data_IF_430238049372
#
_entry.id   IF_430238049372
#
_cell.length_a   1.000
_cell.length_b   1.000
_cell.length_c   1.000
_cell.angle_alpha   90.00
_cell.angle_beta   90.00
_cell.angle_gamma   90.00
#
_symmetry.space_group_name_H-M   'P 1'
#
loop_
_entity.id
_entity.type
_entity.pdbx_description
1 polymer ?
#
# COMPACT_ATOMS: atom_id res chain seq x y z
N UNK A 1 -67.78 24.17 7.22
CA UNK A 1 -67.90 23.27 8.22
C UNK A 1 -66.76 22.79 8.28
N UNK A 2 -65.34 22.88 8.79
CA UNK A 2 -64.75 21.75 9.55
C UNK A 2 -63.91 20.56 8.36
N UNK A 3 -62.62 20.38 8.09
CA UNK A 3 -61.56 20.55 8.44
C UNK A 3 -61.46 20.45 10.11
N UNK A 4 -60.78 18.92 10.22
CA UNK A 4 -59.65 19.13 11.37
C UNK A 4 -59.42 17.32 11.97
N UNK A 5 -58.47 17.13 11.62
CA UNK A 5 -57.69 15.97 12.65
C UNK A 5 -56.71 15.50 11.30
N UNK A 6 -55.46 15.11 12.22
CA UNK A 6 -54.40 15.28 13.31
C UNK A 6 -53.52 14.64 12.94
N UNK A 7 -51.53 15.22 13.95
CA UNK A 7 -50.85 14.10 13.82
C UNK A 7 -49.72 14.51 12.69
N UNK A 8 -48.47 15.73 12.95
CA UNK A 8 -47.90 15.18 14.35
C UNK A 8 -46.53 15.83 14.23
N UNK A 9 -45.95 16.99 14.74
CA UNK A 9 -44.60 16.98 15.03
C UNK A 9 -43.60 15.75 14.99
N UNK A 10 -42.10 15.68 14.32
CA UNK A 10 -40.92 16.24 14.92
C UNK A 10 -39.89 16.00 14.39
N UNK A 11 -38.80 16.86 14.63
CA UNK A 11 -37.30 16.67 14.40
C UNK A 11 -36.65 16.70 13.28
N UNK A 12 -36.23 18.31 13.22
CA UNK A 12 -34.03 18.44 12.98
C UNK A 12 -33.40 16.90 13.09
N UNK A 13 -32.89 16.97 11.97
CA UNK A 13 -31.64 15.63 11.56
C UNK A 13 -30.69 16.40 10.33
N UNK A 14 -30.32 17.55 10.56
CA UNK A 14 -28.96 17.92 9.02
C UNK A 14 -28.07 16.61 8.74
N UNK A 15 -28.24 16.49 7.76
CA UNK A 15 -27.31 14.76 7.81
C UNK A 15 -25.42 15.48 7.55
N UNK A 16 -25.25 15.28 8.34
CA UNK A 16 -23.56 14.69 9.09
C UNK A 16 -22.60 15.73 8.26
N UNK A 17 -22.07 16.76 9.10
CA UNK A 17 -21.26 17.64 8.59
C UNK A 17 -19.51 17.09 9.15
N UNK A 18 -19.81 15.28 8.78
CA UNK A 18 -18.58 14.70 9.32
C UNK A 18 -17.97 13.55 7.82
N UNK A 19 -18.52 14.08 6.74
CA UNK A 19 -18.47 13.51 5.73
C UNK A 19 -17.28 14.19 4.82
N UNK A 20 -17.02 15.49 4.95
CA UNK A 20 -16.16 16.61 4.23
C UNK A 20 -14.61 16.46 4.71
N UNK A 21 -14.30 15.72 5.31
CA UNK A 21 -12.59 15.64 6.21
C UNK A 21 -11.85 13.95 5.59
N UNK A 22 -12.67 13.15 4.69
CA UNK A 22 -12.03 12.19 4.11
C UNK A 22 -11.16 12.42 2.64
N UNK A 23 -11.44 13.46 2.20
CA UNK A 23 -10.72 13.62 0.58
C UNK A 23 -9.65 14.03 0.68
N UNK A 24 -9.00 14.10 1.49
CA UNK A 24 -7.81 14.77 2.17
C UNK A 24 -6.77 15.01 3.13
N UNK A 25 -6.55 13.38 3.13
CA UNK A 25 -5.48 13.31 3.91
C UNK A 25 -4.71 11.62 3.55
N UNK A 26 -3.59 12.01 3.18
CA UNK A 26 -2.57 11.10 3.01
C UNK A 26 -2.98 9.82 1.56
N UNK A 27 -2.50 10.74 0.74
CA UNK A 27 -1.36 9.83 -0.30
C UNK A 27 -0.31 9.41 0.56
N UNK A 28 -0.90 7.67 0.70
CA UNK A 28 0.73 7.19 1.30
C UNK A 28 0.42 5.85 0.82
N UNK A 29 0.80 5.37 -0.38
CA UNK A 29 1.25 4.16 -1.15
C UNK A 29 1.71 2.92 0.39
N UNK A 30 1.28 3.24 1.35
CA UNK A 30 1.81 2.04 2.37
C UNK A 30 1.02 0.38 1.73
N UNK A 31 1.11 0.26 0.78
CA UNK A 31 0.49 -1.08 0.55
C UNK A 31 1.71 -1.84 1.03
N UNK A 32 1.17 -2.11 2.75
CA UNK A 32 1.80 -3.62 3.66
C UNK A 32 3.57 -3.69 3.13
N UNK A 33 4.29 -3.21 4.18
CA UNK A 33 5.48 -3.55 4.26
C UNK A 33 5.57 -4.91 5.07
N UNK A 34 6.25 -6.75 4.33
CA UNK A 34 6.45 -6.92 5.01
C UNK A 34 8.18 -6.18 5.20
N UNK A 35 8.38 -6.17 6.93
CA UNK A 35 9.73 -6.24 7.30
C UNK A 35 10.55 -4.81 6.91
N UNK A 36 9.91 -3.68 7.07
CA UNK A 36 10.77 -2.63 7.35
C UNK A 36 11.97 -2.49 6.94
N UNK A 37 12.15 -2.59 5.79
CA UNK A 37 13.03 -2.19 4.71
C UNK A 37 12.80 -1.64 3.48
N UNK A 38 13.52 -0.26 3.43
CA UNK A 38 13.06 0.61 2.74
C UNK A 38 13.10 0.74 0.60
N UNK A 39 12.21 0.34 0.24
CA UNK A 39 12.30 -0.20 -1.34
C UNK A 39 12.91 1.17 -1.83
N UNK A 40 13.77 1.48 -2.82
CA UNK A 40 13.61 2.64 -3.73
C UNK A 40 12.55 2.75 -4.86
N UNK A 41 12.40 3.77 -5.16
CA UNK A 41 11.60 3.63 -6.48
C UNK A 41 12.11 2.54 -8.10
N UNK A 42 13.40 2.69 -8.02
CA UNK A 42 14.20 1.84 -9.15
C UNK A 42 14.10 0.50 -8.60
N UNK A 43 14.17 0.15 -7.27
CA UNK A 43 14.35 -1.42 -7.18
C UNK A 43 13.20 -1.88 -7.19
N UNK A 44 11.56 -1.21 -7.03
CA UNK A 44 10.29 -1.59 -7.28
C UNK A 44 9.95 -1.44 -8.91
N UNK A 45 10.49 -0.74 -9.37
CA UNK A 45 10.05 -0.80 -10.98
C UNK A 45 10.96 -1.76 -11.34
N UNK A 46 12.31 -2.63 -11.10
CA UNK A 46 12.43 -3.71 -11.32
C UNK A 46 12.24 -4.89 -11.02
N UNK A 47 11.18 -4.53 -9.77
CA UNK A 47 10.32 -6.23 -9.15
C UNK A 47 9.14 -6.05 -10.24
N UNK A 48 8.74 -5.12 -10.66
CA UNK A 48 7.49 -4.74 -11.34
C UNK A 48 8.10 -5.37 -12.75
N UNK A 49 9.17 -5.45 -13.18
CA UNK A 49 9.31 -6.16 -14.24
C UNK A 49 9.21 -7.87 -14.39
N UNK A 50 9.25 -8.32 -12.82
CA UNK A 50 9.40 -9.20 -12.77
C UNK A 50 7.91 -10.08 -12.47
N UNK A 51 7.50 -11.27 -13.35
CA UNK A 51 6.16 -12.12 -13.63
C UNK A 51 5.88 -12.21 -11.75
N UNK A 52 4.41 -11.88 -12.46
CA UNK A 52 3.42 -11.44 -10.93
C UNK A 52 3.72 -13.00 -9.80
N UNK A 53 3.91 -14.08 -10.39
CA UNK A 53 4.28 -15.21 -9.96
C UNK A 53 5.76 -15.17 -8.97
N UNK A 54 6.44 -14.55 -9.96
CA UNK A 54 8.19 -14.72 -9.31
C UNK A 54 8.46 -13.35 -8.17
N UNK A 55 7.35 -12.51 -8.54
CA UNK A 55 7.50 -11.45 -7.92
C UNK A 55 7.46 -11.43 -6.22
N UNK A 56 6.97 -12.25 -5.63
CA UNK A 56 6.47 -12.33 -3.96
C UNK A 56 7.70 -12.71 -3.72
N UNK A 57 8.30 -14.14 -4.24
CA UNK A 57 9.52 -15.09 -4.19
C UNK A 57 11.03 -14.20 -4.26
N UNK A 58 10.85 -13.45 -4.90
CA UNK A 58 11.87 -12.15 -5.59
C UNK A 58 12.08 -11.33 -4.33
N UNK A 59 11.02 -10.64 -4.09
CA UNK A 59 10.63 -9.54 -3.31
C UNK A 59 11.64 -10.21 -1.63
N UNK A 60 11.00 -11.39 -1.73
CA UNK A 60 11.48 -11.89 -0.03
C UNK A 60 12.73 -12.28 0.26
N UNK A 61 13.73 -12.74 -1.13
CA UNK A 61 14.81 -13.34 -1.24
C UNK A 61 15.92 -12.05 -1.25
N UNK A 62 15.13 -10.92 -1.85
CA UNK A 62 16.15 -9.75 -2.12
C UNK A 62 15.88 -8.96 -0.33
N UNK A 63 14.68 -9.40 -0.02
CA UNK A 63 15.16 -8.52 1.43
C UNK A 63 15.52 -9.27 2.55
N UNK A 64 15.44 -10.98 2.73
CA UNK A 64 16.41 -11.34 3.22
C UNK A 64 18.11 -10.94 2.97
N UNK A 65 18.15 -10.82 1.71
CA UNK A 65 19.76 -10.90 1.58
C UNK A 65 20.10 -9.49 1.81
N UNK A 66 19.16 -8.34 1.90
CA UNK A 66 19.16 -7.10 2.29
C UNK A 66 19.69 -7.12 3.99
N UNK A 67 18.50 -7.63 5.03
CA UNK A 67 18.82 -7.77 6.61
C UNK A 67 20.14 -8.85 6.83
N UNK A 68 20.64 -10.12 6.07
CA UNK A 68 21.82 -10.61 6.21
C UNK A 68 23.10 -10.16 6.06
N UNK A 69 23.26 -8.80 5.23
CA UNK A 69 24.14 -8.23 4.66
C UNK A 69 23.65 -6.92 5.92
N UNK A 70 22.70 -6.51 6.26
CA UNK A 70 22.77 -5.29 7.51
C UNK A 70 22.25 -4.04 6.67
N UNK A 71 21.38 -4.51 5.38
CA UNK A 71 21.19 -3.52 4.67
C UNK A 71 19.97 -3.17 4.57
N UNK A 72 19.55 -1.39 5.37
CA UNK A 72 18.45 -0.75 5.50
C UNK A 72 17.24 -0.77 4.57
N UNK A 73 18.07 0.03 3.23
CA UNK A 73 17.49 0.07 1.79
C UNK A 73 17.78 -0.79 0.72
N UNK A 74 16.70 -1.31 0.71
CA UNK A 74 17.01 -1.55 -1.16
C UNK A 74 16.80 -1.05 -2.32
N UNK A 75 18.11 -0.63 -2.65
CA UNK A 75 18.38 -0.01 -4.20
C UNK A 75 18.59 -0.93 -5.05
N UNK A 76 18.87 -0.31 -6.40
CA UNK A 76 18.85 -1.69 -7.40
C UNK A 76 20.11 -2.32 -7.53
N UNK A 77 21.07 -2.25 -6.58
CA UNK A 77 22.54 -2.56 -6.74
C UNK A 77 21.81 -3.58 -5.34
N UNK A 78 21.39 -3.57 -4.50
CA UNK A 78 21.03 -4.69 -3.20
C UNK A 78 20.61 -5.56 -3.90
N UNK A 79 19.33 -5.30 -4.97
CA UNK A 79 18.91 -6.64 -5.72
C UNK A 79 19.57 -6.48 -7.06
N UNK A 80 20.54 -6.27 -7.43
CA UNK A 80 21.65 -7.21 -8.65
C UNK A 80 22.53 -7.79 -7.67
N UNK A 81 22.93 -7.46 -6.62
CA UNK A 81 23.93 -8.08 -5.87
C UNK A 81 23.12 -9.28 -5.31
N UNK A 82 21.86 -9.46 -5.62
CA UNK A 82 20.52 -10.49 -4.93
C UNK A 82 20.70 -11.20 -5.86
N UNK A 83 20.68 -10.76 -6.91
CA UNK A 83 20.50 -11.49 -8.54
C UNK A 83 21.46 -13.07 -8.99
N UNK A 84 22.57 -12.62 -7.84
CA UNK A 84 23.13 -13.75 -7.97
C UNK A 84 22.69 -15.29 -7.74
N UNK A 85 21.77 -15.19 -6.87
CA UNK A 85 21.15 -16.08 -6.12
C UNK A 85 19.85 -16.33 -6.86
N UNK A 86 19.13 -15.91 -8.18
CA UNK A 86 17.93 -16.13 -8.67
C UNK A 86 19.25 -16.67 -10.07
N UNK A 87 18.27 -17.48 -10.77
CA UNK A 87 19.08 -18.46 -12.10
C UNK A 87 18.50 -17.23 -13.17
N UNK A 88 19.49 -16.87 -13.74
CA UNK A 88 19.19 -15.70 -14.78
C UNK A 88 18.61 -16.11 -16.04
N UNK A 89 17.50 -16.95 -15.91
CA UNK A 89 16.98 -17.32 -17.21
C UNK A 89 15.19 -17.42 -17.17
N UNK A 90 14.86 -16.24 -17.00
CA UNK A 90 12.92 -16.12 -17.37
C UNK A 90 12.74 -15.24 -18.44
#
# INVERSE_FOLDING_TARGET
MQAETETGETQEGGKCPFTSVISDAFEENTTTEPDGLQWTSEALERLERIPSFVRPMAKMGIESFAKDNGHTEITGEVMDAARGNFPTEF
#
